data_IF_995480869775
#
_entry.id   IF_995480869775
#
_cell.length_a   1.000
_cell.length_b   1.000
_cell.length_c   1.000
_cell.angle_alpha   90.00
_cell.angle_beta   90.00
_cell.angle_gamma   90.00
#
_symmetry.space_group_name_H-M   'P 1'
#
loop_
_entity.id
_entity.type
_entity.pdbx_description
1 polymer ?
#
# COMPACT_ATOMS: atom_id res chain seq x y z
N UNK A 1 -5.82 4.12 -3.53
CA UNK A 1 -4.51 3.47 -3.82
C UNK A 1 -4.80 2.70 -5.25
N UNK A 2 -4.42 2.02 -5.93
CA UNK A 2 -4.40 0.83 -7.34
C UNK A 2 -3.02 0.34 -6.33
N UNK A 3 -3.33 -1.32 -6.80
CA UNK A 3 -2.69 -2.17 -6.86
C UNK A 3 -2.19 -3.16 -8.22
N UNK A 4 -1.08 -4.09 -8.58
CA UNK A 4 -1.25 -4.44 -9.84
C UNK A 4 -0.23 -5.80 -9.41
N UNK A 5 -0.97 -7.10 -10.13
CA UNK A 5 -0.14 -7.73 -9.54
C UNK A 5 1.52 -8.60 -10.12
N UNK A 6 2.43 -8.65 -9.30
CA UNK A 6 3.53 -9.00 -9.75
C UNK A 6 4.11 -9.76 -11.25
N UNK A 7 2.73 -10.44 -11.08
CA UNK A 7 3.09 -11.63 -12.18
C UNK A 7 2.44 -10.75 -14.08
N UNK A 8 1.52 -9.53 -13.83
CA UNK A 8 0.75 -8.78 -14.70
C UNK A 8 0.61 -7.84 -13.72
N UNK A 9 1.29 -6.38 -14.39
CA UNK A 9 1.71 -4.98 -14.10
C UNK A 9 0.01 -4.41 -14.72
N UNK A 10 -0.93 -5.11 -15.43
CA UNK A 10 -2.08 -4.86 -16.15
C UNK A 10 -3.15 -5.07 -15.03
N UNK A 11 -3.16 -5.82 -14.73
CA UNK A 11 -4.27 -6.76 -13.65
C UNK A 11 -4.03 -5.67 -12.64
N UNK A 12 -4.71 -4.55 -12.59
CA UNK A 12 -5.05 -3.51 -11.58
C UNK A 12 -6.40 -3.40 -10.93
N UNK A 13 -6.22 -3.15 -9.53
CA UNK A 13 -7.29 -3.69 -8.32
C UNK A 13 -6.95 -2.69 -7.60
N UNK A 14 -8.17 -2.61 -6.82
CA UNK A 14 -8.32 -1.40 -6.00
C UNK A 14 -7.58 -1.94 -4.38
N UNK A 15 -7.28 -1.15 -3.47
CA UNK A 15 -7.09 -1.85 -2.43
C UNK A 15 -8.13 -2.43 -1.65
N UNK A 16 -9.29 -2.29 -1.62
CA UNK A 16 -10.61 -3.21 -0.79
C UNK A 16 -10.33 -4.73 -1.65
N UNK A 17 -10.42 -4.46 -2.59
CA UNK A 17 -10.68 -5.84 -3.69
C UNK A 17 -8.87 -6.88 -3.18
N UNK A 18 -7.49 -5.46 -3.47
CA UNK A 18 -6.63 -6.63 -3.10
C UNK A 18 -6.70 -7.57 -1.49
N UNK A 19 -7.42 -6.67 -0.91
CA UNK A 19 -7.45 -7.32 0.75
C UNK A 19 -8.29 -7.92 1.07
N UNK A 20 -9.47 -8.23 0.13
CA UNK A 20 -10.25 -9.35 0.40
C UNK A 20 -9.88 -10.72 -0.41
N UNK A 21 -9.41 -10.44 -1.78
CA UNK A 21 -8.67 -11.41 -2.47
C UNK A 21 -7.78 -12.15 -1.80
N UNK A 22 -6.50 -10.78 -1.09
CA UNK A 22 -5.57 -11.90 -0.60
C UNK A 22 -4.35 -11.71 -2.06
N UNK A 23 -4.74 -12.82 -2.60
CA UNK A 23 -4.01 -13.31 -3.57
C UNK A 23 -3.99 -13.18 -4.76
N UNK A 24 -3.45 -12.69 -6.15
CA UNK A 24 -3.67 -12.51 -7.02
C UNK A 24 -4.33 -13.33 -8.18
N UNK A 25 -5.15 -13.21 -8.89
CA UNK A 25 -5.74 -14.11 -9.85
C UNK A 25 -4.36 -14.86 -10.73
N UNK A 26 -4.09 -14.42 -11.26
CA UNK A 26 -2.76 -15.09 -11.96
C UNK A 26 -1.40 -15.75 -10.67
N UNK A 27 -1.61 -15.73 -9.57
CA UNK A 27 -0.97 -16.57 -8.72
C UNK A 27 0.12 -15.85 -8.46
N UNK A 28 0.72 -14.41 -8.77
CA UNK A 28 1.02 -13.38 -8.50
C UNK A 28 0.67 -12.61 -6.59
N UNK A 29 1.34 -11.30 -6.34
CA UNK A 29 1.03 -10.78 -5.16
C UNK A 29 0.69 -9.57 -5.43
N UNK A 30 0.18 -8.92 -4.65
CA UNK A 30 -0.67 -7.26 -5.35
C UNK A 30 0.57 -6.44 -4.44
N UNK A 31 0.94 -5.67 -5.36
CA UNK A 31 2.00 -4.46 -4.78
C UNK A 31 1.27 -3.07 -5.40
N UNK A 32 1.45 -2.29 -4.84
CA UNK A 32 1.22 -0.82 -5.14
C UNK A 32 1.44 -0.23 -6.62
N UNK A 33 0.48 0.36 -7.73
CA UNK A 33 1.36 0.66 -8.66
C UNK A 33 2.03 2.19 -8.51
N UNK A 34 2.69 2.58 -6.98
CA UNK A 34 3.82 3.59 -6.86
C UNK A 34 3.41 3.63 -5.58
N UNK A 35 4.67 4.25 -5.03
CA UNK A 35 4.82 4.15 -3.86
C UNK A 35 4.51 5.68 -3.26
N UNK A 36 4.16 5.57 -2.45
CA UNK A 36 3.59 6.85 -1.87
C UNK A 36 5.24 7.73 -0.90
N UNK A 37 5.50 8.83 -1.18
CA UNK A 37 6.34 9.49 -0.94
C UNK A 37 5.93 10.59 0.88
N UNK A 38 6.36 10.40 1.91
CA UNK A 38 6.01 10.68 3.58
C UNK A 38 6.64 12.45 2.86
N UNK A 39 6.63 13.14 3.54
CA UNK A 39 6.99 14.50 3.98
C UNK A 39 8.04 14.55 5.09
N UNK A 40 8.99 15.26 4.86
CA UNK A 40 10.17 15.20 5.91
C UNK A 40 9.80 15.57 7.40
N UNK A 41 8.95 16.33 7.80
CA UNK A 41 8.07 16.71 9.12
C UNK A 41 7.21 15.52 9.33
N UNK A 42 7.28 14.72 9.20
CA UNK A 42 6.49 13.09 9.44
C UNK A 42 7.49 12.60 10.48
N UNK A 43 8.55 12.23 9.68
CA UNK A 43 10.02 11.48 10.28
C UNK A 43 10.58 12.83 11.44
N UNK A 44 10.73 13.91 11.25
CA UNK A 44 10.97 14.78 12.37
C UNK A 44 9.76 14.81 13.66
N UNK A 45 8.86 14.12 13.72
CA UNK A 45 7.94 13.96 14.51
C UNK A 45 7.24 12.76 14.88
N UNK A 46 7.83 11.64 14.50
CA UNK A 46 7.53 10.27 14.51
C UNK A 46 7.49 9.91 16.01
N UNK A 47 8.54 10.54 16.61
CA UNK A 47 9.01 10.24 17.85
C UNK A 47 7.83 10.88 18.83
N UNK A 48 7.12 11.18 18.47
CA UNK A 48 5.97 12.02 19.75
C UNK A 48 4.51 11.59 19.58
N UNK A 49 4.42 10.39 17.80
CA UNK A 49 3.20 9.80 17.90
C UNK A 49 2.39 8.82 18.50
N UNK A 50 1.27 8.64 18.55
CA UNK A 50 1.53 7.17 19.06
C UNK A 50 1.18 6.58 17.65
N UNK A 51 1.39 4.76 18.31
CA UNK A 51 1.11 3.85 17.25
C UNK A 51 -0.21 4.13 16.17
N UNK A 52 -1.18 4.40 16.76
CA UNK A 52 -2.29 5.12 15.75
C UNK A 52 -2.13 6.05 14.92
N UNK A 53 -1.30 6.61 15.48
CA UNK A 53 -1.64 8.22 14.73
C UNK A 53 -0.35 8.10 13.52
N UNK A 54 0.70 7.10 13.75
CA UNK A 54 1.79 6.84 13.00
C UNK A 54 1.38 5.78 12.00
N UNK A 55 0.52 5.11 12.10
CA UNK A 55 0.04 4.15 11.58
C UNK A 55 -1.38 4.54 10.02
N UNK A 56 -2.30 5.55 10.74
CA UNK A 56 -3.05 6.64 10.10
C UNK A 56 -2.16 7.37 8.75
N UNK A 57 -0.91 8.19 9.21
CA UNK A 57 -0.24 8.95 8.57
C UNK A 57 0.19 8.08 6.91
#
# INVERSE_FOLDING_TARGET
MKLYSTNNKNNQVSFKEAVIKGIADDGGLYVPVSLPQMQEAFFDRIGILDLQDIAFA
#
